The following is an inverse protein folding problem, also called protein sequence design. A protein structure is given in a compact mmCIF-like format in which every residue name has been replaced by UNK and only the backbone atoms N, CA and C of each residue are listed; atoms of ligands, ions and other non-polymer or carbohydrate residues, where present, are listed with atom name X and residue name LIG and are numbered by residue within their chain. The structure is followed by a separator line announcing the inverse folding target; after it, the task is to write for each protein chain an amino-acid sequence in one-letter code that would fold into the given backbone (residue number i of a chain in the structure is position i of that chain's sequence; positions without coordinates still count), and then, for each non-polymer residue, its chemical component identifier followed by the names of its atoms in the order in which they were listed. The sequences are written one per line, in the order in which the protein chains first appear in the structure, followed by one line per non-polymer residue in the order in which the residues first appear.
data_IF_517543860896
#
_entry.id   IF_517543860896
#
_cell.length_a   1.000
_cell.length_b   1.000
_cell.length_c   1.000
_cell.angle_alpha   90.00
_cell.angle_beta   90.00
_cell.angle_gamma   90.00
#
_symmetry.space_group_name_H-M   'P 1'
#
loop_
_entity.id
_entity.type
_entity.pdbx_description
1 polymer ?
#
# COMPACT_ATOMS: atom_id res chain seq x y z
N UNK A 1 -13.87 22.87 4.49
CA UNK A 1 -14.92 21.59 3.71
C UNK A 1 -13.50 20.21 2.88
N UNK A 2 -13.91 19.55 3.00
CA UNK A 2 -12.82 18.36 2.11
C UNK A 2 -12.96 18.36 1.01
N UNK A 3 -12.38 18.37 -0.09
CA UNK A 3 -12.16 18.13 -1.37
C UNK A 3 -12.64 17.51 -2.39
N UNK A 4 -12.74 16.31 -1.83
CA UNK A 4 -13.12 14.78 -2.57
C UNK A 4 -14.13 14.43 -1.35
N UNK A 5 -15.56 13.45 -1.85
CA UNK A 5 -16.38 13.29 -1.14
C UNK A 5 -15.71 11.61 -0.44
N UNK A 6 -16.60 11.38 0.55
CA UNK A 6 -16.36 9.88 1.35
C UNK A 6 -16.37 9.08 0.03
N UNK A 7 -15.31 7.69 0.32
CA UNK A 7 -14.93 6.65 -0.80
C UNK A 7 -16.65 6.42 -1.31
N UNK A 8 -16.70 6.36 -2.19
CA UNK A 8 -17.90 5.50 -3.20
C UNK A 8 -18.09 3.89 -2.71
N UNK A 9 -19.07 3.72 -1.76
CA UNK A 9 -19.31 2.10 -1.28
C UNK A 9 -21.03 1.92 -1.80
N UNK A 10 -21.08 0.41 -1.67
CA UNK A 10 -22.01 0.04 -2.10
C UNK A 10 -23.04 -0.36 -0.52
N UNK A 11 -24.01 0.34 -0.76
CA UNK A 11 -24.73 0.13 0.42
C UNK A 11 -24.48 -1.07 1.80
N UNK A 12 -24.52 -2.02 1.31
CA UNK A 12 -24.44 -3.22 1.69
C UNK A 12 -22.65 -3.28 2.66
N UNK A 13 -21.78 -3.06 1.66
CA UNK A 13 -20.49 -3.13 2.07
C UNK A 13 -20.43 -1.80 2.85
N UNK A 14 -21.06 -0.47 3.04
CA UNK A 14 -20.58 0.68 3.91
C UNK A 14 -21.41 -0.24 5.02
N UNK A 15 -22.55 -0.67 5.09
CA UNK A 15 -22.79 -1.07 6.34
C UNK A 15 -22.28 -2.31 7.26
N UNK A 16 -21.77 -3.38 6.01
CA UNK A 16 -20.55 -4.13 6.77
C UNK A 16 -19.53 -3.41 7.95
N UNK A 17 -18.93 -2.61 7.29
CA UNK A 17 -17.85 -1.98 7.64
C UNK A 17 -18.60 -1.55 8.39
N UNK A 18 -19.65 -0.79 8.47
CA UNK A 18 -20.07 0.18 9.73
C UNK A 18 -20.22 -0.98 11.21
N UNK A 19 -20.86 -1.77 10.89
CA UNK A 19 -21.28 -3.07 12.06
C UNK A 19 -19.74 -3.50 12.93
N UNK A 20 -18.81 -3.90 11.91
CA UNK A 20 -17.47 -4.08 12.44
C UNK A 20 -17.04 -2.84 13.57
N UNK A 21 -17.13 -1.65 13.10
CA UNK A 21 -16.49 -0.58 13.33
C UNK A 21 -17.83 0.19 14.89
N UNK A 22 -18.72 -0.54 14.54
CA UNK A 22 -19.74 -0.16 15.48
C UNK A 22 -20.50 -1.10 16.17
N UNK A 23 -19.42 -1.90 16.84
CA UNK A 23 -19.41 -3.42 17.65
C UNK A 23 -19.56 -2.84 19.07
N UNK A 24 -20.33 -3.89 19.62
CA UNK A 24 -20.03 -3.80 21.31
C UNK A 24 -19.45 -3.02 22.56
N UNK A 25 -18.01 -3.90 21.97
CA UNK A 25 -17.26 -3.14 22.75
C UNK A 25 -16.26 -1.73 22.77
N UNK A 26 -16.49 -2.05 21.13
CA UNK A 26 -16.06 -0.06 20.58
C UNK A 26 -17.03 0.73 21.20
N UNK A 27 -18.42 0.41 21.43
CA UNK A 27 -19.74 1.45 21.72
C UNK A 27 -19.87 1.45 22.96
N UNK A 28 -19.10 0.70 24.23
CA UNK A 28 -19.04 0.47 25.25
C UNK A 28 -17.71 1.11 25.79
N UNK A 29 -16.51 1.25 24.89
CA UNK A 29 -15.63 2.30 25.30
C UNK A 29 -15.52 3.72 24.82
N UNK A 30 -16.13 4.11 24.29
CA UNK A 30 -16.31 5.13 22.93
C UNK A 30 -17.40 6.24 22.75
N UNK A 31 -18.67 5.05 22.89
CA UNK A 31 -20.07 5.79 22.93
C UNK A 31 -20.28 5.38 21.63
N UNK A 32 -21.82 5.38 21.26
CA UNK A 32 -22.26 5.18 19.91
C UNK A 32 -21.90 6.54 19.24
N UNK A 33 -22.56 7.64 19.48
CA UNK A 33 -22.22 9.06 18.67
C UNK A 33 -20.73 9.22 17.99
N UNK A 34 -19.52 9.14 19.11
CA UNK A 34 -18.17 9.04 18.89
C UNK A 34 -17.97 7.65 17.76
N UNK A 35 -17.85 6.44 17.70
CA UNK A 35 -17.86 5.49 17.13
C UNK A 35 -18.43 6.00 15.50
N UNK A 36 -19.49 6.68 15.84
CA UNK A 36 -20.40 6.91 14.09
C UNK A 36 -19.49 7.84 13.50
N UNK A 37 -19.16 9.09 14.57
CA UNK A 37 -18.24 9.95 13.95
C UNK A 37 -16.99 9.93 13.52
N UNK A 38 -15.88 8.75 14.14
CA UNK A 38 -14.64 7.87 13.39
C UNK A 38 -15.14 7.35 12.55
N UNK A 39 -16.38 6.59 12.60
CA UNK A 39 -16.29 5.64 10.94
C UNK A 39 -16.97 6.92 10.14
N UNK A 40 -17.32 7.58 9.94
CA UNK A 40 -17.36 8.55 8.85
C UNK A 40 -16.36 9.36 8.60
N UNK A 41 -15.67 9.89 9.90
CA UNK A 41 -14.11 10.60 9.60
C UNK A 41 -13.34 9.63 8.48
N UNK A 42 -13.22 8.40 9.36
CA UNK A 42 -12.51 7.47 8.01
C UNK A 42 -12.38 7.08 7.23
N UNK A 43 -14.26 7.08 6.22
CA UNK A 43 -14.30 7.06 4.83
C UNK A 43 -14.41 8.08 4.46
N UNK A 44 -13.95 9.37 5.11
CA UNK A 44 -13.92 10.32 4.60
C UNK A 44 -12.11 10.66 3.97
N UNK A 45 -11.73 9.96 5.00
CA UNK A 45 -10.13 10.60 4.71
C UNK A 45 -9.74 9.25 3.40
N UNK A 46 -9.98 8.04 3.57
CA UNK A 46 -9.95 7.09 2.44
C UNK A 46 -9.80 7.72 1.12
N UNK A 47 -10.77 8.65 0.65
CA UNK A 47 -11.00 9.21 -0.81
C UNK A 47 -9.55 10.18 -0.91
N UNK A 48 -8.46 10.35 0.12
CA UNK A 48 -7.63 11.45 0.10
C UNK A 48 -6.29 10.95 0.45
N UNK A 49 -5.07 11.23 -0.93
CA UNK A 49 -3.90 10.71 -0.61
C UNK A 49 -3.41 10.64 1.08
N UNK A 50 -2.54 9.48 1.40
CA UNK A 50 -1.43 10.63 2.26
C UNK A 50 -0.92 11.78 2.33
N UNK A 51 -0.73 12.35 3.17
CA UNK A 51 -0.02 13.59 3.35
C UNK A 51 1.31 13.40 2.72
N UNK A 52 2.12 12.42 3.16
CA UNK A 52 3.77 12.20 2.56
C UNK A 52 3.77 11.12 1.60
N UNK A 53 4.76 10.94 0.78
CA UNK A 53 4.97 10.10 -0.51
C UNK A 53 6.25 9.39 0.22
N UNK A 54 6.29 8.43 0.59
CA UNK A 54 7.60 7.66 1.33
C UNK A 54 7.90 6.69 0.16
N UNK A 55 9.36 6.94 -0.06
CA UNK A 55 10.18 6.10 -0.49
C UNK A 55 11.54 5.61 0.35
N UNK A 56 11.58 3.82 -0.06
CA UNK A 56 12.58 3.22 0.33
C UNK A 56 13.70 2.87 -0.28
N UNK A 57 14.69 3.31 0.54
CA UNK A 57 16.42 3.38 -0.32
C UNK A 57 16.54 1.73 -0.22
N UNK A 58 17.16 1.34 -1.33
CA UNK A 58 17.84 0.40 -1.41
C UNK A 58 19.28 -0.17 -1.30
N UNK A 59 19.41 0.11 0.01
CA UNK A 59 20.53 0.15 0.67
C UNK A 59 21.75 -1.35 0.30
N UNK A 60 21.30 -2.04 -0.15
CA UNK A 60 22.39 -2.58 -0.91
C UNK A 60 23.62 -2.23 -1.81
N UNK A 61 22.57 -1.27 -2.56
CA UNK A 61 23.56 -0.56 -3.61
C UNK A 61 23.77 0.79 -3.51
N UNK A 62 23.14 1.68 -2.64
CA UNK A 62 23.88 2.95 -1.92
C UNK A 62 23.40 3.66 -0.59
N UNK A 63 24.01 4.48 -0.13
CA UNK A 63 23.94 4.89 1.37
C UNK A 63 22.78 5.75 1.28
N UNK A 64 21.58 6.16 2.16
CA UNK A 64 20.44 6.94 1.84
C UNK A 64 20.85 8.44 2.27
N UNK A 65 22.10 8.47 2.21
CA UNK A 65 22.54 10.10 2.20
C UNK A 65 22.29 10.47 0.65
N UNK A 66 23.36 9.51 0.35
CA UNK A 66 23.48 9.35 -1.20
C UNK A 66 22.50 9.70 -2.11
N UNK A 67 21.49 8.91 -2.00
CA UNK A 67 20.24 9.00 -2.56
C UNK A 67 19.39 9.62 -2.20
N UNK A 68 19.60 10.25 -0.71
CA UNK A 68 19.01 11.83 -0.65
C UNK A 68 19.08 12.91 -1.38
N UNK A 69 20.62 13.21 -1.42
CA UNK A 69 21.09 13.73 -2.15
C UNK A 69 20.91 14.06 -4.00
N UNK A 70 20.75 13.12 -4.65
CA UNK A 70 20.30 12.82 -6.12
C UNK A 70 18.83 12.68 -5.86
N UNK A 71 18.19 12.70 -5.25
CA UNK A 71 16.74 12.82 -4.50
C UNK A 71 16.36 14.31 -4.53
N UNK A 72 17.19 15.18 -3.80
CA UNK A 72 16.72 16.28 -3.90
C UNK A 72 16.73 17.18 -5.21
N UNK A 73 18.34 16.80 -6.11
CA UNK A 73 18.45 17.75 -7.26
C UNK A 73 17.48 17.15 -8.32
N UNK A 74 16.45 16.17 -8.05
CA UNK A 74 15.59 15.75 -8.81
C UNK A 74 14.09 16.48 -8.34
N UNK A 75 13.90 16.61 -6.87
CA UNK A 75 12.75 17.47 -7.25
C UNK A 75 12.98 19.06 -7.36
N UNK A 76 14.30 19.25 -7.30
CA UNK A 76 14.56 20.67 -7.55
C UNK A 76 14.06 20.44 -9.01
N UNK A 77 14.53 19.96 -9.87
CA UNK A 77 14.12 19.70 -11.22
C UNK A 77 12.69 19.20 -11.27
N UNK A 78 11.90 18.83 -10.90
CA UNK A 78 10.81 18.61 -11.11
C UNK A 78 9.73 19.54 -10.79
N UNK A 79 9.75 20.08 -9.55
CA UNK A 79 9.33 21.37 -9.10
C UNK A 79 9.21 23.25 -9.59
N UNK A 80 9.69 22.65 -10.60
CA UNK A 80 11.20 24.14 -11.17
C UNK A 80 11.72 25.27 -10.40
N UNK A 81 11.96 24.28 -9.55
CA UNK A 81 13.11 25.30 -8.47
C UNK A 81 12.39 25.21 -6.98
N UNK A 82 11.19 24.60 -6.94
CA UNK A 82 10.54 24.76 -5.49
C UNK A 82 11.05 23.78 -4.71
N UNK A 83 12.09 24.91 -3.21
CA UNK A 83 12.18 23.82 -2.20
C UNK A 83 10.92 22.85 -1.48
N UNK A 84 11.32 21.59 -1.54
CA UNK A 84 10.35 20.46 -1.01
C UNK A 84 11.78 19.50 -0.63
N UNK A 85 11.09 19.39 1.75
CA UNK A 85 12.09 18.52 1.98
C UNK A 85 11.97 17.20 2.00
N UNK A 86 13.09 16.79 1.93
CA UNK A 86 13.61 15.41 2.07
C UNK A 86 13.50 14.93 3.53
N UNK A 87 12.44 13.93 4.04
CA UNK A 87 13.23 13.39 5.73
C UNK A 87 13.44 12.50 5.67
N UNK A 88 14.33 12.13 6.63
CA UNK A 88 14.93 10.36 6.86
C UNK A 88 13.86 10.16 8.03
N UNK A 89 13.42 8.98 7.80
CA UNK A 89 12.50 8.54 9.38
C UNK A 89 13.30 8.19 10.50
N UNK A 90 13.36 8.55 11.79
CA UNK A 90 14.35 8.37 13.00
C UNK A 90 14.56 6.68 12.84
N UNK A 91 13.39 6.00 13.01
CA UNK A 91 13.42 4.78 13.49
C UNK A 91 13.19 3.57 12.17
N UNK A 92 13.09 4.40 10.98
CA UNK A 92 13.46 3.58 9.38
C UNK A 92 14.49 4.01 9.05
N UNK A 93 15.51 3.78 9.20
CA UNK A 93 16.52 4.29 8.66
C UNK A 93 16.76 4.58 7.32
N UNK A 94 16.39 3.29 6.47
CA UNK A 94 16.24 3.04 5.28
C UNK A 94 14.90 3.87 4.51
N UNK A 95 14.38 5.20 5.31
CA UNK A 95 13.01 5.16 4.51
C UNK A 95 13.27 6.87 4.55
N UNK A 96 12.98 7.51 3.01
CA UNK A 96 12.58 8.71 2.89
C UNK A 96 11.09 9.10 2.89
N UNK A 97 10.80 10.36 2.80
CA UNK A 97 9.90 10.94 3.51
C UNK A 97 9.56 12.14 2.51
N UNK A 98 9.04 12.63 1.58
CA UNK A 98 8.71 13.64 1.17
C UNK A 98 7.34 14.00 1.65
N UNK A 99 7.07 15.85 1.74
CA UNK A 99 5.49 16.25 1.93
C UNK A 99 4.81 16.28 0.26
N UNK A 100 3.82 16.36 0.87
CA UNK A 100 2.72 16.48 -0.23
C UNK A 100 2.27 17.41 -0.46
N UNK A 101 2.20 18.65 -1.00
CA UNK A 101 1.47 20.14 -1.41
C UNK A 101 0.17 19.72 -1.60
N UNK A 102 -1.12 20.20 -1.21
CA UNK A 102 -2.06 20.52 -1.65
C UNK A 102 -3.27 19.75 -0.18
N UNK A 103 -4.64 20.37 -0.49
CA UNK A 103 -5.33 20.57 -1.79
C UNK A 103 -5.15 21.76 -2.23
N UNK A 104 -4.55 21.88 -3.58
CA UNK A 104 -4.93 22.99 -4.49
C UNK A 104 -5.93 23.03 -4.86
N UNK A 105 -6.77 24.58 -3.94
CA UNK A 105 -8.28 24.25 -4.24
C UNK A 105 -8.31 25.76 -5.45
N UNK A 106 -7.20 26.51 -6.46
CA UNK A 106 -7.97 27.95 -6.64
C UNK A 106 -7.17 27.72 -8.47
N UNK A 107 -7.07 25.72 -8.52
CA UNK A 107 -7.04 25.59 -10.29
C UNK A 107 -8.05 25.40 -10.95
N UNK A 108 -8.01 26.55 -11.87
CA UNK A 108 -8.76 26.69 -13.06
C UNK A 108 -9.34 25.60 -13.81
N UNK A 109 -10.37 25.22 -13.92
CA UNK A 109 -10.94 24.18 -15.00
C UNK A 109 -10.58 24.33 -16.29
N UNK A 110 -10.52 23.58 -17.12
CA UNK A 110 -10.68 24.00 -19.14
C UNK A 110 -11.50 23.72 -19.28
N UNK A 111 -11.91 24.21 -20.88
CA UNK A 111 -12.90 23.44 -21.39
C UNK A 111 -12.47 22.16 -21.90
N UNK A 112 -11.81 21.84 -22.29
CA UNK A 112 -11.23 20.42 -22.83
C UNK A 112 -10.28 19.71 -21.84
N UNK A 113 -10.93 18.44 -21.76
CA UNK A 113 -11.83 17.50 -20.69
C UNK A 113 -10.95 15.50 -21.07
N UNK A 114 -9.83 15.27 -19.85
CA UNK A 114 -10.22 13.99 -20.49
C UNK A 114 -10.66 13.34 -19.08
N UNK A 115 -11.01 12.15 -19.45
CA UNK A 115 -11.34 11.34 -17.98
C UNK A 115 -10.90 10.04 -18.28
N UNK A 116 -10.43 9.58 -17.01
CA UNK A 116 -9.37 8.56 -16.48
C UNK A 116 -10.04 7.32 -15.51
N UNK A 117 -9.62 6.01 -16.04
CA UNK A 117 -10.74 4.91 -14.56
C UNK A 117 -10.58 5.68 -13.45
N UNK A 118 -10.69 4.97 -12.44
CA UNK A 118 -10.63 5.37 -10.81
C UNK A 118 -9.25 5.10 -10.26
N UNK A 119 -8.57 3.64 -10.47
CA UNK A 119 -6.87 3.54 -10.53
C UNK A 119 -6.33 4.22 -10.85
N UNK A 120 -6.31 4.53 -12.55
CA UNK A 120 -5.41 6.20 -12.70
C UNK A 120 -5.72 7.34 -12.29
N UNK A 121 -6.66 7.28 -11.56
CA UNK A 121 -6.88 8.89 -10.42
C UNK A 121 -6.52 9.20 -9.35
N UNK A 122 -6.65 7.64 -8.75
CA UNK A 122 -5.90 7.00 -7.61
C UNK A 122 -4.39 7.60 -7.68
N UNK A 123 -3.97 7.04 -8.70
CA UNK A 123 -2.23 7.07 -9.26
C UNK A 123 -1.87 8.73 -9.42
N UNK A 124 -2.67 9.23 -9.72
CA UNK A 124 -2.35 10.78 -10.77
C UNK A 124 -2.22 11.72 -9.36
N UNK A 125 -3.21 11.33 -8.05
CA UNK A 125 -3.35 12.27 -7.09
C UNK A 125 -2.43 11.76 -5.99
N UNK A 126 -1.45 10.51 -6.41
CA UNK A 126 0.14 10.11 -5.70
C UNK A 126 1.00 10.84 -6.66
N UNK A 127 0.75 11.45 -7.41
CA UNK A 127 1.99 12.49 -8.13
C UNK A 127 2.42 11.65 -9.93
N UNK A 128 1.84 10.52 -9.91
CA UNK A 128 1.96 9.98 -11.64
C UNK A 128 1.82 11.09 -12.29
N UNK A 129 1.60 10.72 -13.63
CA UNK A 129 1.17 11.74 -14.62
C UNK A 129 0.65 9.81 -15.52
N UNK A 130 -0.63 10.64 -16.70
CA UNK A 130 -1.47 9.94 -16.75
C UNK A 130 -0.84 9.29 -18.26
N UNK A 131 -0.48 7.77 -18.06
CA UNK A 131 -0.10 6.84 -19.10
C UNK A 131 -1.72 6.82 -20.08
N UNK A 132 -1.00 5.98 -21.36
CA UNK A 132 -2.39 6.08 -22.48
C UNK A 132 -3.30 5.03 -22.14
N UNK A 133 -2.74 3.92 -21.12
CA UNK A 133 -4.10 2.53 -20.88
C UNK A 133 -4.69 3.31 -19.87
N UNK A 134 -4.80 4.45 -19.25
CA UNK A 134 -5.43 4.69 -17.91
C UNK A 134 -6.63 5.81 -18.25
N UNK A 135 -6.51 6.17 -19.67
CA UNK A 135 -7.39 6.94 -20.50
C UNK A 135 -8.58 6.33 -20.81
N UNK A 136 -10.29 6.84 -20.52
CA UNK A 136 -11.31 6.38 -20.71
C UNK A 136 -11.62 7.09 -21.83
N UNK A 137 -11.52 8.34 -21.92
CA UNK A 137 -12.62 9.43 -22.44
C UNK A 137 -11.72 10.91 -22.78
N UNK A 138 -12.08 11.49 -24.00
CA UNK A 138 -11.08 12.62 -24.11
C UNK A 138 -12.09 13.45 -24.59
N UNK A 139 -11.99 14.98 -25.07
CA UNK A 139 -12.75 15.62 -25.59
C UNK A 139 -12.83 15.82 -27.59
N UNK A 140 -13.48 15.75 -27.81
CA UNK A 140 -13.68 15.46 -29.28
C UNK A 140 -12.58 16.23 -30.30
N UNK A 141 -12.34 17.29 -30.02
CA UNK A 141 -11.17 18.21 -30.67
C UNK A 141 -10.09 18.82 -29.85
N UNK A 142 -9.73 17.84 -28.60
CA UNK A 142 -8.28 17.61 -28.15
C UNK A 142 -6.97 17.37 -29.29
N UNK A 143 -5.94 17.75 -29.24
CA UNK A 143 -4.63 18.09 -30.20
C UNK A 143 -3.48 18.07 -28.67
N UNK A 144 -2.65 17.33 -29.57
CA UNK A 144 -1.18 17.24 -28.28
C UNK A 144 -0.67 18.94 -28.17
N UNK A 145 -0.37 18.94 -27.38
CA UNK A 145 -0.40 20.58 -26.62
C UNK A 145 -0.94 20.92 -25.96
N UNK A 146 -2.22 20.62 -26.27
CA UNK A 146 -3.28 21.38 -25.41
C UNK A 146 -3.25 21.03 -23.75
N UNK A 147 -3.44 22.24 -23.05
CA UNK A 147 -3.87 22.21 -21.78
C UNK A 147 -4.71 22.01 -21.06
N UNK A 148 -5.40 20.47 -20.69
CA UNK A 148 -6.51 19.76 -20.01
C UNK A 148 -7.01 20.04 -18.91
N UNK A 149 -8.00 19.72 -18.92
CA UNK A 149 -8.28 19.04 -17.04
C UNK A 149 -8.85 17.72 -16.91
N UNK A 150 -8.04 16.84 -16.40
CA UNK A 150 -8.08 15.54 -16.07
C UNK A 150 -9.14 15.42 -14.95
N UNK A 151 -10.19 14.26 -14.87
CA UNK A 151 -11.04 14.00 -14.25
C UNK A 151 -10.53 12.27 -14.03
N UNK A 152 -11.47 11.64 -12.85
CA UNK A 152 -11.30 10.22 -12.81
C UNK A 152 -12.87 9.83 -12.45
N UNK A 153 -13.60 9.27 -13.16
CA UNK A 153 -14.11 8.17 -13.20
C UNK A 153 -14.74 7.25 -11.96
N UNK A 154 -14.98 7.87 -11.29
CA UNK A 154 -15.34 7.44 -9.81
C UNK A 154 -16.13 6.11 -9.71
N UNK A 155 -17.08 6.11 -10.58
CA UNK A 155 -18.18 5.02 -10.82
C UNK A 155 -17.80 3.68 -12.01
N UNK A 156 -16.98 3.80 -12.46
CA UNK A 156 -16.80 2.69 -13.99
C UNK A 156 -17.21 3.03 -14.89
N UNK A 157 -18.29 4.02 -14.83
CA UNK A 157 -19.44 4.38 -15.82
C UNK A 157 -18.94 4.57 -17.01
N UNK A 158 -18.20 5.30 -17.85
CA UNK A 158 -17.32 6.09 -18.63
C UNK A 158 -17.08 4.98 -19.38
N UNK A 159 -18.03 4.53 -20.68
CA UNK A 159 -17.40 3.68 -21.86
C UNK A 159 -16.49 4.36 -22.58
N UNK A 160 -15.47 3.06 -22.69
CA UNK A 160 -13.60 3.63 -23.15
C UNK A 160 -13.93 4.09 -24.79
N UNK A 161 -13.97 5.42 -25.16
CA UNK A 161 -13.74 6.19 -26.35
C UNK A 161 -14.89 6.83 -26.18
N UNK A 162 -15.38 7.57 -25.19
CA UNK A 162 -16.45 8.46 -25.12
C UNK A 162 -16.53 9.59 -25.54
N UNK A 163 -17.00 10.60 -26.21
CA UNK A 163 -16.49 11.95 -26.43
C UNK A 163 -16.92 13.19 -25.30
N UNK A 164 -18.11 12.68 -24.75
CA UNK A 164 -18.88 13.35 -23.63
C UNK A 164 -19.61 12.38 -21.92
N UNK A 165 -19.14 12.74 -20.81
CA UNK A 165 -19.52 12.03 -20.05
C UNK A 165 -20.07 13.16 -18.60
N UNK A 166 -21.18 12.90 -18.87
CA UNK A 166 -22.75 13.41 -17.64
C UNK A 166 -22.56 12.68 -16.27
N UNK A 167 -21.95 11.57 -15.71
CA UNK A 167 -21.56 10.91 -14.98
C UNK A 167 -20.82 11.63 -14.39
N UNK A 168 -20.74 10.90 -12.88
CA UNK A 168 -19.65 11.54 -11.59
C UNK A 168 -18.30 11.35 -11.64
N UNK A 169 -17.44 12.73 -12.23
CA UNK A 169 -16.55 12.79 -12.20
C UNK A 169 -15.63 13.73 -11.23
N UNK A 170 -14.47 13.43 -10.66
CA UNK A 170 -13.69 14.13 -9.57
C UNK A 170 -12.82 14.88 -10.19
N UNK A 171 -12.73 15.92 -9.88
CA UNK A 171 -11.37 17.07 -10.84
C UNK A 171 -10.30 16.57 -10.12
N UNK A 172 -8.83 16.17 -11.02
CA UNK A 172 -7.56 15.81 -10.69
C UNK A 172 -6.54 16.61 -10.71
N UNK A 173 -6.94 17.94 -11.56
CA UNK A 173 -6.08 19.38 -11.66
C UNK A 173 -5.84 19.12 -13.19
N UNK A 174 -4.62 19.70 -13.85
CA UNK A 174 -5.10 20.08 -15.27
C UNK A 174 -2.99 19.41 -15.80
N UNK A 175 -3.20 19.38 -17.09
CA UNK A 175 -1.90 19.00 -17.48
C UNK A 175 -2.09 18.98 -19.26
N UNK A 176 -0.86 18.42 -19.67
CA UNK A 176 -0.39 18.84 -21.05
C UNK A 176 -0.74 17.49 -21.54
N UNK A 177 -1.71 17.61 -22.64
CA UNK A 177 -1.53 16.44 -23.59
C UNK A 177 -0.49 16.19 -24.57
N UNK A 178 0.33 15.10 -24.76
CA UNK A 178 1.30 14.41 -25.58
C UNK A 178 0.32 13.83 -26.65
N UNK A 179 -0.64 13.59 -26.36
CA UNK A 179 -1.49 12.50 -27.95
C UNK A 179 -2.73 13.49 -27.82
N UNK A 180 -2.91 13.29 -29.02
CA UNK A 180 -4.43 13.75 -29.60
C UNK A 180 -5.63 12.26 -29.43
N UNK A 181 -6.94 13.05 -29.30
CA UNK A 181 -7.87 11.81 -29.22
C UNK A 181 -7.62 10.90 -30.47
N UNK A 182 -7.27 11.50 -31.54
CA UNK A 182 -7.12 10.27 -32.79
C UNK A 182 -6.37 9.58 -32.44
N UNK A 183 -5.08 9.59 -31.88
CA UNK A 183 -3.65 9.24 -31.63
C UNK A 183 -4.30 7.77 -30.76
N UNK A 184 -5.18 8.35 -29.64
CA UNK A 184 -5.36 7.55 -28.09
C UNK A 184 -6.29 6.43 -28.74
N UNK A 185 -7.11 6.74 -29.72
CA UNK A 185 -8.22 6.20 -30.19
C UNK A 185 -8.30 5.48 -31.12
N UNK A 186 -7.43 5.46 -31.90
CA UNK A 186 -7.01 5.04 -33.39
C UNK A 186 -7.20 3.57 -33.57
N UNK A 187 -7.05 2.89 -32.74
CA UNK A 187 -7.11 1.42 -32.77
C UNK A 187 -5.86 0.94 -33.38
N UNK A 188 -4.47 1.73 -33.45
CA UNK A 188 -2.97 0.80 -33.09
C UNK A 188 -2.63 -0.14 -31.99
N UNK A 189 -2.09 -0.56 -31.93
CA UNK A 189 -1.34 -1.92 -31.05
C UNK A 189 -1.32 -1.02 -29.42
N UNK A 190 -1.28 -1.55 -28.35
CA UNK A 190 -1.57 -0.40 -26.90
C UNK A 190 -0.49 0.25 -27.20
N UNK A 191 -0.94 1.59 -27.29
CA UNK A 191 -0.14 2.45 -27.03
C UNK A 191 0.94 3.12 -25.83
N UNK A 192 1.74 2.57 -25.19
CA UNK A 192 2.70 2.44 -24.13
C UNK A 192 3.43 3.94 -23.61
N UNK A 193 3.39 4.48 -22.80
CA UNK A 193 3.45 5.97 -22.19
C UNK A 193 2.85 7.08 -22.21
N UNK A 194 3.24 8.27 -21.27
CA UNK A 194 2.93 9.36 -21.05
C UNK A 194 1.64 9.73 -22.38
N UNK A 195 0.38 9.50 -21.62
CA UNK A 195 -0.43 10.53 -22.71
C UNK A 195 -1.47 12.14 -22.04
N UNK A 196 -1.01 12.39 -21.05
CA UNK A 196 -1.21 13.50 -20.23
C UNK A 196 0.18 13.73 -19.04
N UNK A 197 0.89 14.88 -19.31
CA UNK A 197 1.93 15.06 -18.48
C UNK A 197 1.38 16.11 -17.80
N UNK A 198 0.86 15.80 -15.71
CA UNK A 198 0.38 16.58 -15.31
C UNK A 198 1.15 17.91 -14.84
N UNK A 199 1.04 19.38 -14.87
CA UNK A 199 1.31 20.21 -14.83
C UNK A 199 0.90 20.90 -13.52
N UNK A 200 -0.55 21.01 -12.93
CA UNK A 200 -1.68 21.23 -12.17
C UNK A 200 -1.87 20.45 -11.06
N UNK A 201 -1.97 19.46 -10.50
CA UNK A 201 -2.42 18.12 -10.03
C UNK A 201 -2.70 19.27 -8.52
N UNK A 202 -4.13 18.85 -8.18
CA UNK A 202 -4.56 18.82 -6.67
C UNK A 202 -3.56 18.80 -5.61
N UNK A 203 -2.86 17.40 -5.57
CA UNK A 203 -2.10 17.18 -4.86
C UNK A 203 -0.75 17.06 -5.69
N UNK A 204 -0.05 17.71 -5.59
CA UNK A 204 1.38 18.15 -6.04
C UNK A 204 2.60 16.64 -5.06
N UNK A 205 2.42 15.58 -5.60
CA UNK A 205 3.22 15.16 -5.64
C UNK A 205 4.35 14.72 -6.31
N UNK A 206 5.38 13.97 -5.94
CA UNK A 206 7.10 14.34 -7.06
C UNK A 206 6.45 12.91 -8.21
N UNK A 207 6.95 12.36 -9.40
CA UNK A 207 7.06 11.62 -9.78
C UNK A 207 8.26 10.49 -10.02
N UNK A 208 7.82 9.40 -9.44
CA UNK A 208 8.85 8.34 -9.68
C UNK A 208 9.26 7.56 -10.38
N UNK A 209 8.48 7.63 -11.76
CA UNK A 209 8.62 7.10 -13.23
C UNK A 209 10.16 7.59 -13.31
N UNK A 210 10.81 6.06 -13.75
CA UNK A 210 12.50 6.32 -14.47
C UNK A 210 13.01 6.69 -13.25
N UNK A 211 13.08 7.29 -11.90
CA UNK A 211 13.94 8.18 -11.13
C UNK A 211 14.50 7.09 -9.65
N UNK A 212 15.79 6.93 -10.35
CA UNK A 212 16.52 6.54 -9.59
C UNK A 212 16.41 4.91 -9.35
N UNK A 213 15.71 3.93 -10.29
CA UNK A 213 14.97 2.69 -10.70
C UNK A 213 15.68 1.65 -9.96
N UNK A 214 16.75 1.48 -9.53
CA UNK A 214 18.12 0.54 -8.64
C UNK A 214 18.03 1.14 -7.51
N UNK A 215 17.98 2.60 -6.81
CA UNK A 215 18.20 2.95 -5.73
C UNK A 215 16.72 3.29 -5.02
N UNK A 216 15.57 3.25 -5.77
CA UNK A 216 14.09 4.07 -5.23
C UNK A 216 13.07 2.51 -4.98
N UNK A 217 12.38 2.33 -3.94
CA UNK A 217 11.45 1.89 -4.32
C UNK A 217 9.94 2.16 -3.12
N UNK A 218 9.38 2.61 -4.32
CA UNK A 218 8.17 3.50 -3.86
C UNK A 218 7.24 2.62 -3.07
N UNK A 219 7.18 2.40 -1.82
CA UNK A 219 6.67 1.82 -0.61
C UNK A 219 5.55 2.36 0.05
N UNK A 220 4.71 1.95 0.52
CA UNK A 220 3.57 3.08 2.07
C UNK A 220 4.39 2.46 3.17
N UNK A 221 4.53 3.42 4.07
CA UNK A 221 5.05 3.56 5.43
C UNK A 221 4.85 2.39 5.98
N UNK A 222 3.76 1.39 6.46
CA UNK A 222 3.38 0.41 7.02
C UNK A 222 4.07 -0.78 6.52
N UNK A 223 3.73 -0.78 5.18
CA UNK A 223 4.10 -1.73 4.12
C UNK A 223 5.77 -1.94 4.35
N UNK A 224 7.03 -1.04 5.12
CA UNK A 224 8.01 -0.75 5.09
C UNK A 224 8.47 -1.07 6.83
N UNK A 225 7.60 -0.89 7.63
CA UNK A 225 7.72 -1.53 9.30
C UNK A 225 7.59 -3.00 9.00
N UNK A 226 6.97 -3.54 8.35
CA UNK A 226 6.30 -4.72 8.11
C UNK A 226 7.80 -5.72 8.32
N UNK A 227 8.72 -5.24 7.44
CA UNK A 227 10.17 -5.92 7.21
C UNK A 227 11.02 -5.80 8.41
N UNK A 228 10.75 -4.30 9.11
CA UNK A 228 11.42 -4.52 10.29
C UNK A 228 11.02 -4.85 11.59
N UNK A 229 9.66 -5.04 11.33
CA UNK A 229 9.06 -5.96 12.29
C UNK A 229 9.31 -7.49 12.65
N UNK A 230 9.20 -8.03 10.78
CA UNK A 230 9.92 -9.24 10.85
C UNK A 230 11.46 -9.40 11.73
N UNK A 231 12.50 -8.30 11.52
CA UNK A 231 13.65 -8.43 11.83
C UNK A 231 14.13 -9.63 11.18
N UNK A 232 14.44 -9.70 9.72
CA UNK A 232 15.58 -10.95 9.37
C UNK A 232 16.57 -11.12 9.40
N UNK A 233 17.26 -11.69 10.00
CA UNK A 233 18.92 -11.71 10.08
C UNK A 233 19.41 -12.19 9.25
N UNK A 234 20.83 -11.63 9.00
CA UNK A 234 22.04 -12.67 7.97
C UNK A 234 21.85 -13.79 7.70
N UNK A 235 21.78 -14.57 6.82
CA UNK A 235 21.94 -16.43 6.75
C UNK A 235 20.45 -17.04 6.69
N UNK A 236 19.73 -16.14 7.55
CA UNK A 236 18.83 -17.04 7.64
C UNK A 236 17.88 -17.47 6.35
N UNK A 237 16.60 -18.48 6.41
CA UNK A 237 15.67 -18.63 5.54
C UNK A 237 14.77 -18.37 5.92
N UNK A 238 14.05 -17.71 5.16
CA UNK A 238 12.88 -16.80 5.18
C UNK A 238 11.94 -17.19 4.23
N UNK A 239 10.68 -16.86 3.83
CA UNK A 239 9.54 -17.00 3.30
C UNK A 239 8.51 -16.34 3.21
N UNK A 240 8.41 -15.67 1.96
CA UNK A 240 6.90 -14.63 2.06
C UNK A 240 6.47 -15.42 0.85
N UNK A 241 5.08 -15.61 1.63
CA UNK A 241 4.12 -16.33 0.93
C UNK A 241 2.98 -15.79 -0.15
N UNK A 242 3.10 -14.43 0.01
CA UNK A 242 1.99 -13.85 -1.16
C UNK A 242 3.30 -12.62 -1.22
N UNK A 243 4.25 -12.92 -1.90
CA UNK A 243 5.22 -11.79 -2.63
C UNK A 243 4.88 -10.78 -3.39
N UNK A 244 4.38 -10.80 -3.86
CA UNK A 244 4.14 -9.86 -5.40
C UNK A 244 3.49 -8.52 -5.19
N UNK A 245 4.37 -7.03 -5.59
CA UNK A 245 5.52 -7.13 -6.75
C UNK A 245 6.72 -7.69 -6.01
N UNK A 246 6.96 -7.60 -5.11
CA UNK A 246 8.31 -7.76 -4.07
C UNK A 246 8.65 -6.36 -3.43
N UNK A 247 8.04 -5.94 -3.28
CA UNK A 247 8.32 -5.05 -2.19
C UNK A 247 8.80 -5.07 -0.91
N UNK A 248 8.09 -5.71 -0.13
CA UNK A 248 8.56 -6.76 1.00
C UNK A 248 9.56 -7.72 1.03
N UNK A 249 9.22 -8.43 0.13
CA UNK A 249 10.78 -9.63 -0.63
C UNK A 249 12.44 -8.94 -0.86
N UNK A 250 12.34 -8.11 -1.65
CA UNK A 250 13.43 -7.07 -1.70
C UNK A 250 14.11 -6.72 -0.89
N UNK A 251 12.97 -6.06 0.37
CA UNK A 251 13.34 -5.49 1.47
C UNK A 251 13.80 -6.48 2.29
N UNK A 252 13.79 -7.63 2.65
CA UNK A 252 13.75 -8.53 3.60
C UNK A 252 15.48 -8.68 3.08
N UNK A 253 15.57 -9.06 1.72
CA UNK A 253 16.64 -9.38 1.30
C UNK A 253 18.14 -8.23 1.81
N UNK A 254 17.56 -6.74 1.57
CA UNK A 254 18.47 -5.70 1.61
C UNK A 254 18.69 -6.00 2.94
N UNK A 255 17.71 -5.74 3.91
CA UNK A 255 17.96 -6.02 5.46
C UNK A 255 18.89 -7.17 6.07
N UNK A 256 19.26 -8.31 5.19
CA UNK A 256 19.90 -9.73 5.25
C UNK A 256 21.51 -9.37 4.73
N UNK A 257 21.76 -8.27 3.72
CA UNK A 257 22.69 -7.68 3.23
C UNK A 257 22.86 -9.10 2.06
N UNK A 258 21.62 -9.24 1.29
CA UNK A 258 21.95 -10.02 0.37
C UNK A 258 22.35 -11.85 1.15
N UNK A 259 22.52 -12.27 2.65
CA UNK A 259 23.18 -12.99 2.90
C UNK A 259 21.88 -14.35 3.34
N UNK A 260 21.92 -15.04 3.00
CA UNK A 260 20.68 -16.00 3.34
C UNK A 260 19.90 -16.54 2.04
N UNK A 261 18.99 -16.89 2.60
CA UNK A 261 17.78 -17.13 1.20
C UNK A 261 16.60 -16.54 1.58
N UNK A 262 16.30 -15.72 0.83
CA UNK A 262 14.70 -15.54 0.76
C UNK A 262 13.89 -15.92 -0.50
N UNK A 263 12.90 -16.89 0.24
CA UNK A 263 11.78 -17.36 -1.10
C UNK A 263 10.76 -17.14 -0.86
N UNK A 264 10.54 -16.40 -2.27
CA UNK A 264 9.06 -15.97 -2.63
C UNK A 264 8.00 -16.42 -3.21
N UNK A 265 6.88 -16.48 -2.52
CA UNK A 265 5.94 -16.96 -3.36
C UNK A 265 4.40 -16.14 -3.96
N UNK A 266 4.02 -16.18 -5.50
CA UNK A 266 2.80 -15.68 -5.73
C UNK A 266 2.36 -16.97 -6.92
N UNK A 267 1.17 -16.85 -6.44
CA UNK A 267 0.19 -17.45 -7.90
C UNK A 267 0.00 -17.41 -9.18
N UNK A 268 0.40 -16.24 -9.19
CA UNK A 268 0.13 -15.65 -10.73
C UNK A 268 1.78 -15.47 -11.56
N UNK A 269 1.79 -16.20 -12.53
CA UNK A 269 3.18 -16.44 -12.98
C UNK A 269 3.59 -14.63 -13.41
N UNK A 270 2.76 -13.67 -13.96
CA UNK A 270 3.27 -12.55 -14.67
C UNK A 270 3.60 -11.94 -13.41
N UNK A 271 3.13 -11.94 -12.41
CA UNK A 271 3.19 -11.12 -11.01
C UNK A 271 4.73 -11.83 -10.47
N UNK A 272 4.66 -12.71 -10.28
CA UNK A 272 6.12 -14.13 -10.21
C UNK A 272 7.36 -13.03 -10.95
N UNK A 273 7.03 -12.83 -12.34
CA UNK A 273 8.35 -12.11 -13.30
C UNK A 273 8.54 -11.04 -12.54
N UNK A 274 7.49 -10.32 -12.04
CA UNK A 274 7.58 -8.50 -11.65
C UNK A 274 8.64 -9.20 -10.22
N UNK A 275 8.33 -9.78 -9.53
CA UNK A 275 9.03 -10.05 -8.47
C UNK A 275 10.71 -9.80 -8.48
N UNK A 276 10.78 -11.31 -9.72
CA UNK A 276 12.24 -11.39 -10.49
C UNK A 276 12.84 -10.01 -11.13
N UNK A 277 11.92 -9.49 -11.82
CA UNK A 277 12.54 -8.47 -12.11
C UNK A 277 12.95 -7.12 -11.27
N UNK A 278 12.11 -6.77 -10.49
CA UNK A 278 12.50 -5.97 -9.11
C UNK A 278 13.76 -6.46 -8.40
N UNK A 279 13.66 -7.72 -8.29
CA UNK A 279 15.22 -8.69 -7.71
C UNK A 279 16.59 -8.29 -8.38
N UNK A 280 16.42 -8.35 -9.48
CA UNK A 280 17.09 -7.65 -10.37
C UNK A 280 17.84 -6.91 -10.99
N UNK A 281 16.45 -5.66 -10.66
CA UNK A 281 16.77 -4.35 -10.74
C UNK A 281 17.48 -3.80 -9.59
N UNK A 282 17.26 -4.57 -8.10
CA UNK A 282 18.09 -3.92 -7.37
C UNK A 282 18.68 -4.28 -6.78
N UNK A 283 19.36 -5.48 -7.37
CA UNK A 283 20.86 -6.08 -7.57
C UNK A 283 20.53 -7.48 -6.82
N UNK A 284 19.47 -7.86 -6.03
CA UNK A 284 19.34 -8.82 -4.89
C UNK A 284 19.52 -10.12 -5.45
N UNK A 285 20.73 -11.45 -5.40
CA UNK A 285 20.53 -12.46 -5.80
C UNK A 285 19.92 -13.80 -4.70
N UNK A 286 19.66 -13.33 -2.80
CA UNK A 286 19.18 -14.14 -2.05
C UNK A 286 17.83 -14.44 -2.24
N UNK A 287 16.98 -13.97 -3.31
CA UNK A 287 15.60 -14.27 -3.72
C UNK A 287 15.29 -15.24 -4.57
N UNK A 288 14.53 -16.32 -4.62
CA UNK A 288 14.46 -17.57 -4.75
C UNK A 288 12.51 -17.09 -5.36
N UNK A 289 12.23 -16.68 -6.84
CA UNK A 289 10.77 -16.51 -6.64
C UNK A 289 10.03 -17.45 -7.15
N UNK A 290 8.88 -18.29 -6.98
CA UNK A 290 8.06 -19.88 -7.00
C UNK A 290 6.79 -18.96 -7.81
N UNK A 291 6.11 -19.59 -9.16
CA UNK A 291 4.51 -19.60 -9.29
C UNK A 291 3.85 -20.78 -8.32
N UNK A 292 3.73 -20.54 -7.42
CA UNK A 292 2.83 -21.78 -6.60
C UNK A 292 1.69 -21.49 -5.69
N UNK A 293 0.80 -22.09 -5.25
CA UNK A 293 -0.29 -21.93 -4.39
C UNK A 293 0.00 -22.10 -2.90
N UNK A 294 0.42 -20.76 -2.23
CA UNK A 294 0.91 -21.14 -1.19
C UNK A 294 0.07 -21.59 0.06
N UNK A 295 -1.18 -21.85 -0.53
CA UNK A 295 -1.75 -22.36 0.67
C UNK A 295 -1.69 -24.36 0.50
N UNK A 296 -1.19 -24.86 -0.44
CA UNK A 296 0.13 -26.05 -0.87
C UNK A 296 1.46 -25.98 -0.65
N UNK A 297 1.90 -25.03 -0.07
CA UNK A 297 2.95 -25.02 0.36
C UNK A 297 3.71 -25.91 1.32
N UNK A 298 3.06 -26.49 1.98
CA UNK A 298 3.71 -27.69 3.00
C UNK A 298 3.15 -28.90 2.17
N UNK A 299 4.24 -29.87 2.20
CA UNK A 299 4.86 -31.00 2.12
C UNK A 299 4.39 -32.02 2.89
N UNK A 300 3.15 -32.52 2.62
CA UNK A 300 2.92 -33.94 3.22
C UNK A 300 3.66 -35.40 3.10
N UNK A 301 4.09 -35.63 1.87
CA UNK A 301 4.39 -36.92 1.00
C UNK A 301 6.08 -36.53 0.65
N UNK A 302 6.55 -38.07 1.76
CA UNK A 302 7.98 -38.81 1.45
C UNK A 302 9.06 -38.64 -0.13
N UNK A 303 8.32 -37.96 -1.39
CA UNK A 303 9.03 -38.28 -2.75
C UNK A 303 10.36 -37.13 -2.97
N UNK A 304 11.29 -37.69 -3.45
CA UNK A 304 11.83 -37.23 -3.59
C UNK A 304 12.41 -35.71 -3.74
N UNK A 305 13.15 -35.52 -3.36
CA UNK A 305 13.55 -34.06 -3.31
C UNK A 305 13.71 -33.09 -4.18
N UNK A 306 12.68 -32.61 -4.18
CA UNK A 306 13.44 -31.27 -5.33
C UNK A 306 13.96 -29.79 -3.94
N UNK A 307 15.46 -30.26 -3.69
CA UNK A 307 15.86 -29.38 -2.78
C UNK A 307 15.87 -27.68 -3.44
N UNK A 308 15.26 -26.55 -2.00
CA UNK A 308 15.45 -25.41 -2.87
C UNK A 308 13.81 -25.13 -3.20
N UNK A 309 13.10 -25.90 -3.86
CA UNK A 309 11.64 -25.69 -4.39
C UNK A 309 10.40 -26.18 -3.57
N UNK A 310 9.39 -25.65 -4.18
CA UNK A 310 8.01 -25.60 -3.09
C UNK A 310 7.16 -27.02 -3.62
N UNK A 311 6.21 -27.77 -2.70
CA UNK A 311 6.21 -27.34 -1.43
C UNK A 311 7.57 -28.06 -0.51
N UNK A 312 7.67 -26.91 0.67
CA UNK A 312 8.84 -27.49 1.68
C UNK A 312 8.10 -28.25 2.91
N UNK A 313 8.91 -28.55 3.30
CA UNK A 313 8.73 -29.32 4.59
C UNK A 313 8.48 -28.97 5.63
N UNK A 314 7.91 -29.49 6.52
CA UNK A 314 7.59 -28.37 7.53
C UNK A 314 8.55 -28.18 8.72
N UNK A 315 8.21 -27.08 9.17
CA UNK A 315 9.42 -26.48 10.19
C UNK A 315 11.39 -26.27 9.77
N UNK A 316 10.84 -25.53 8.39
CA UNK A 316 12.06 -25.72 7.51
C UNK A 316 12.57 -23.81 7.20
N UNK A 317 11.96 -23.01 7.69
CA UNK A 317 11.81 -21.43 7.55
C UNK A 317 12.07 -20.83 9.09
N UNK A 318 13.22 -20.22 9.25
CA UNK A 318 13.34 -19.28 10.28
C UNK A 318 12.78 -18.64 10.68
N UNK A 319 11.99 -17.56 9.39
CA UNK A 319 10.99 -16.20 9.82
C UNK A 319 10.09 -16.70 8.54
N UNK A 320 8.31 -16.17 8.93
CA UNK A 320 7.78 -16.05 7.58
C UNK A 320 7.14 -14.92 7.63
N UNK A 321 6.87 -14.48 6.54
CA UNK A 321 5.92 -13.28 6.06
C UNK A 321 4.82 -13.69 5.46
N UNK A 322 3.67 -13.28 6.01
CA UNK A 322 2.60 -13.46 5.61
C UNK A 322 1.74 -11.91 5.24
N UNK A 323 1.60 -11.61 4.55
CA UNK A 323 1.32 -10.04 3.57
C UNK A 323 0.32 -10.91 3.08
N UNK A 324 -1.08 -10.86 3.84
CA UNK A 324 -2.16 -11.59 3.28
C UNK A 324 -2.81 -10.67 2.04
N UNK A 325 -3.42 -11.53 0.84
CA UNK A 325 -4.71 -10.85 0.08
C UNK A 325 -5.71 -10.53 0.78
N UNK A 326 -5.89 -9.54 0.96
CA UNK A 326 -7.26 -9.00 1.57
C UNK A 326 -8.15 -7.46 0.47
N UNK A 327 -9.07 -7.27 1.65
CA UNK A 327 -10.15 -6.02 1.09
C UNK A 327 -9.47 -5.21 0.59
N UNK A 328 -8.22 -4.73 0.83
CA UNK A 328 -7.64 -3.73 0.62
C UNK A 328 -8.32 -2.29 0.68
N UNK A 329 -9.78 -1.97 1.54
CA UNK A 329 -10.03 -0.75 2.21
C UNK A 329 -9.80 -0.03 2.69
N UNK A 330 -8.14 -0.39 3.14
CA UNK A 330 -7.04 0.60 3.86
C UNK A 330 -6.45 1.61 2.93
N UNK A 331 -6.43 1.20 1.80
CA UNK A 331 -5.59 1.90 0.28
C UNK A 331 -6.43 3.44 0.28
N UNK A 332 -4.97 4.15 0.30
CA UNK A 332 -5.64 5.35 -0.03
C UNK A 332 -4.00 6.33 -1.10
N UNK A 333 -5.01 7.21 -2.19
CA UNK A 333 -6.40 7.59 -1.92
C UNK A 333 -7.30 6.60 -2.58
N UNK A 334 -8.33 6.31 -2.31
CA UNK A 334 -9.59 5.29 -2.71
C UNK A 334 -10.54 6.21 -2.51
N UNK A 335 -11.27 6.78 -4.13
CA UNK A 335 -12.58 7.16 -4.02
C UNK A 335 -13.83 6.08 -4.20
N UNK A 336 -13.83 5.41 -4.79
CA UNK A 336 -14.54 4.07 -5.30
C UNK A 336 -14.12 2.54 -4.96
N UNK A 337 -15.09 1.86 -4.47
CA UNK A 337 -14.81 0.81 -4.19
C UNK A 337 -16.26 0.09 -4.80
N UNK A 338 -16.51 -0.23 -6.02
CA UNK A 338 -17.53 -1.19 -6.17
C UNK A 338 -17.44 -2.56 -6.15
N UNK A 339 -17.63 -3.03 -5.36
CA UNK A 339 -16.72 -4.66 -5.15
C UNK A 339 -18.04 -4.79 -4.31
N UNK A 340 -19.10 -6.08 -4.12
CA UNK A 340 -19.99 -6.88 -3.95
C UNK A 340 -19.80 -6.88 -1.87
N UNK A 341 -20.19 -6.95 -1.30
CA UNK A 341 -20.39 -7.75 0.19
C UNK A 341 -19.59 -9.27 -0.44
N UNK A 342 -19.70 -10.15 -0.94
CA UNK A 342 -19.40 -11.03 -0.83
C UNK A 342 -18.06 -11.40 -1.23
N UNK A 343 -17.63 -10.35 -2.35
CA UNK A 343 -15.86 -10.03 -2.22
C UNK A 343 -15.36 -9.35 -1.27
N UNK A 344 -15.70 -8.63 -0.68
CA UNK A 344 -14.88 -8.45 0.42
C UNK A 344 -14.87 -9.41 1.65
N UNK A 345 -16.04 -10.22 1.59
CA UNK A 345 -15.77 -11.06 3.00
C UNK A 345 -15.14 -12.56 2.31
N UNK A 346 -15.04 -12.57 1.04
CA UNK A 346 -14.40 -14.11 0.63
C UNK A 346 -12.97 -14.43 1.26
N UNK A 347 -12.14 -13.16 1.66
CA UNK A 347 -10.61 -13.14 2.29
C UNK A 347 -10.46 -14.11 3.39
N UNK A 348 -11.30 -13.94 4.27
CA UNK A 348 -11.04 -14.91 5.89
C UNK A 348 -10.66 -16.30 5.76
N UNK A 349 -11.22 -16.90 4.94
CA UNK A 349 -10.88 -18.54 4.44
C UNK A 349 -9.76 -18.44 4.02
N UNK A 350 -9.20 -18.26 3.32
CA UNK A 350 -7.96 -17.99 2.15
C UNK A 350 -7.05 -17.59 3.35
N UNK A 351 -7.10 -16.56 3.74
CA UNK A 351 -5.85 -16.28 5.13
C UNK A 351 -5.93 -17.09 6.09
N UNK A 352 -6.77 -17.76 6.63
CA UNK A 352 -6.80 -19.18 7.62
C UNK A 352 -6.04 -20.01 6.72
N UNK A 353 -6.09 -20.34 5.83
CA UNK A 353 -5.63 -21.55 4.86
C UNK A 353 -4.30 -21.04 5.05
N UNK A 354 -3.76 -20.06 4.34
CA UNK A 354 -2.26 -19.66 4.11
C UNK A 354 -1.50 -19.71 6.09
N UNK A 355 -2.48 -19.19 6.88
CA UNK A 355 -1.68 -18.82 7.77
C UNK A 355 -1.45 -20.01 8.54
N UNK A 356 -2.29 -20.56 8.44
CA UNK A 356 -2.13 -22.27 9.10
C UNK A 356 -0.92 -23.29 8.50
N UNK A 357 -1.11 -22.76 6.65
CA UNK A 357 0.57 -23.48 6.12
C UNK A 357 1.88 -22.48 6.70
N UNK A 358 1.38 -21.26 7.12
CA UNK A 358 2.36 -20.39 7.47
C UNK A 358 3.14 -21.36 8.98
N UNK A 359 2.45 -21.42 9.81
CA UNK A 359 2.66 -22.05 11.21
C UNK A 359 3.09 -23.18 11.20
N UNK A 360 2.96 -24.35 9.88
CA UNK A 360 3.39 -25.59 10.03
C UNK A 360 5.21 -25.59 9.47
N UNK A 361 5.16 -24.93 8.21
CA UNK A 361 6.47 -24.57 7.46
C UNK A 361 7.69 -23.45 8.54
N UNK A 362 6.82 -22.99 9.92
CA UNK A 362 7.83 -22.31 10.90
C UNK A 362 8.37 -23.03 11.70
N UNK A 363 9.79 -22.69 12.08
CA UNK A 363 10.62 -23.61 12.93
C UNK A 363 10.41 -23.08 14.14
N UNK A 364 10.21 -24.29 15.35
CA UNK A 364 10.64 -23.66 16.42
C UNK A 364 11.03 -22.75 16.81
N UNK A 365 10.76 -21.75 17.73
CA UNK A 365 11.40 -20.49 17.97
C UNK A 365 12.03 -19.16 16.52
N UNK A 366 10.83 -19.60 16.04
CA UNK A 366 10.90 -18.92 14.45
C UNK A 366 9.84 -18.05 14.28
N UNK A 367 9.68 -16.96 14.17
CA UNK A 367 9.11 -15.96 13.87
C UNK A 367 7.92 -15.58 12.48
N UNK A 368 6.56 -15.41 12.67
CA UNK A 368 5.76 -14.94 11.66
C UNK A 368 5.22 -13.75 11.62
N UNK A 369 5.65 -12.87 10.63
CA UNK A 369 4.75 -11.81 10.43
C UNK A 369 3.33 -11.70 9.47
N UNK A 370 2.26 -11.68 10.24
CA UNK A 370 0.87 -11.55 9.78
C UNK A 370 0.70 -9.76 9.24
N UNK A 371 0.46 -9.45 8.04
CA UNK A 371 0.00 -8.49 7.76
C UNK A 371 -1.14 -8.28 6.74
N UNK A 372 -1.86 -6.47 6.80
CA UNK A 372 -2.81 -6.65 5.67
C UNK A 372 -2.84 -4.96 5.41
N UNK A 373 -3.43 -4.95 4.30
CA UNK A 373 -3.88 -3.24 3.61
C UNK A 373 -4.89 -3.07 3.40
N UNK A 374 -5.81 -3.79 4.96
CA UNK A 374 -7.57 -3.75 5.48
C UNK A 374 -7.68 -3.29 6.39
N UNK A 375 -8.62 -2.71 6.94
CA UNK A 375 -9.12 -2.05 7.84
C UNK A 375 -9.92 -2.97 8.95
N UNK A 376 -10.87 -4.04 8.34
CA UNK A 376 -11.83 -4.89 8.88
C UNK A 376 -11.38 -5.90 9.98
N UNK A 377 -12.51 -5.63 11.09
CA UNK A 377 -11.90 -6.40 11.75
C UNK A 377 -12.18 -8.06 11.51
N UNK A 378 -12.47 -8.55 11.17
CA UNK A 378 -13.00 -9.75 10.67
C UNK A 378 -11.37 -10.30 9.87
N UNK A 379 -10.55 -9.82 8.99
CA UNK A 379 -9.53 -9.92 8.34
C UNK A 379 -8.33 -9.18 9.31
N UNK A 380 -8.09 -8.77 10.57
CA UNK A 380 -7.42 -8.25 11.43
C UNK A 380 -7.28 -9.06 12.90
N UNK A 381 -7.98 -8.35 13.49
CA UNK A 381 -8.27 -8.91 15.07
C UNK A 381 -8.92 -9.95 15.38
N UNK A 382 -9.96 -10.44 14.69
CA UNK A 382 -10.32 -11.59 14.42
C UNK A 382 -9.58 -12.91 13.98
N UNK A 383 -8.56 -12.64 13.17
CA UNK A 383 -7.81 -12.81 12.70
C UNK A 383 -6.41 -13.59 13.74
N UNK A 384 -5.62 -12.66 14.52
CA UNK A 384 -5.24 -12.70 15.55
C UNK A 384 -6.26 -14.13 16.97
N UNK A 385 -7.12 -13.64 17.10
CA UNK A 385 -7.91 -14.10 17.96
C UNK A 385 -8.20 -15.85 17.96
N UNK A 386 -8.35 -15.67 16.30
CA UNK A 386 -8.75 -17.44 15.85
C UNK A 386 -7.15 -18.03 15.84
N UNK A 387 -6.14 -17.31 15.38
CA UNK A 387 -4.65 -18.13 15.39
C UNK A 387 -4.19 -18.50 17.06
N UNK A 388 -4.31 -17.50 17.59
CA UNK A 388 -3.93 -18.00 19.13
C UNK A 388 -4.91 -19.20 20.43
N UNK A 389 -5.91 -18.82 19.75
CA UNK A 389 -7.07 -20.35 20.02
C UNK A 389 -6.51 -21.57 18.83
N UNK A 390 -6.25 -21.39 18.05
CA UNK A 390 -6.28 -22.27 17.24
C UNK A 390 -5.15 -23.42 17.25
N UNK A 391 -3.61 -22.43 17.49
CA UNK A 391 -2.67 -22.37 17.68
C UNK A 391 -1.69 -22.27 18.96
N UNK A 392 -1.97 -23.53 19.71
CA UNK A 392 -1.23 -22.78 21.08
C UNK A 392 -0.12 -22.44 21.73
N UNK A 393 0.71 -23.15 20.37
CA UNK A 393 1.89 -22.95 20.45
C UNK A 393 2.89 -21.47 20.31
N UNK A 394 1.80 -20.87 19.75
CA UNK A 394 2.20 -19.39 18.85
C UNK A 394 1.35 -18.39 20.10
N UNK A 395 2.78 -17.70 19.86
CA UNK A 395 2.60 -16.55 20.96
C UNK A 395 2.50 -14.96 20.29
N UNK A 396 1.95 -14.26 20.79
CA UNK A 396 1.37 -12.70 20.44
C UNK A 396 2.69 -12.24 20.94
N UNK A 397 3.94 -11.69 20.16
CA UNK A 397 4.76 -10.76 20.80
C UNK A 397 5.10 -8.92 20.31
N UNK A 398 5.09 -8.34 20.90
CA UNK A 398 5.45 -7.02 21.11
C UNK A 398 6.87 -6.98 20.15
N UNK A 399 6.51 -4.98 18.83
CA UNK A 399 7.24 -5.15 17.73
C UNK A 399 7.60 -3.77 18.00
N UNK A 400 8.91 -4.14 17.28
CA UNK A 400 10.16 -2.67 17.23
C UNK A 400 10.21 -2.96 15.41
N UNK A 401 10.41 -1.52 14.97
CA UNK A 401 9.74 0.14 15.25
C UNK A 401 8.07 -0.47 16.01
N UNK A 402 7.62 0.36 17.41
CA UNK A 402 6.08 0.61 17.28
C UNK A 402 6.09 1.98 16.63
N UNK A 403 5.13 2.08 15.39
CA UNK A 403 4.82 3.58 14.73
C UNK A 403 3.28 3.77 14.99
N UNK A 404 2.13 2.18 14.21
CA UNK A 404 0.69 2.03 14.16
C UNK A 404 0.41 2.74 15.52
N UNK A 405 -1.25 2.58 15.90
CA UNK A 405 -2.12 2.69 16.81
C UNK A 405 -2.12 1.31 17.22
N UNK A 406 -2.71 1.20 18.70
CA UNK A 406 -2.83 -0.70 19.23
C UNK A 406 -4.13 -0.85 18.33
N UNK A 407 -4.45 -2.63 18.44
CA UNK A 407 -5.19 -3.13 17.83
C UNK A 407 -6.89 -2.39 18.31
N UNK A 408 -7.72 -2.63 17.08
CA UNK A 408 -8.87 -2.14 17.47
C UNK A 408 -9.89 -3.31 18.66
N UNK A 409 -10.78 -3.00 19.40
CA UNK A 409 -11.22 -4.18 20.51
C UNK A 409 -12.79 -4.35 19.09
N UNK A 410 -13.04 -5.43 19.95
CA UNK A 410 -14.29 -6.03 19.49
C UNK A 410 -14.01 -7.60 18.54
N UNK A 411 -12.99 -7.91 19.03
CA UNK A 411 -12.36 -9.05 18.61
C UNK A 411 -12.47 -9.93 19.79
N UNK A 412 -12.54 -9.66 21.49
CA UNK A 412 -12.44 -10.41 22.54
C UNK A 412 -10.81 -10.78 22.73
N UNK A 413 -9.91 -10.29 22.12
CA UNK A 413 -8.68 -9.57 22.93
C UNK A 413 -7.95 -8.69 23.97
N UNK A 414 -7.40 -9.21 25.02
CA UNK A 414 -6.86 -8.24 26.11
C UNK A 414 -6.38 -7.11 25.46
N UNK A 415 -6.48 -5.93 26.47
CA UNK A 415 -6.10 -4.81 26.38
C UNK A 415 -4.32 -4.91 25.96
N UNK A 416 -3.51 -6.21 26.98
CA UNK A 416 -2.12 -6.29 26.75
C UNK A 416 -1.91 -6.37 25.23
N UNK A 417 -2.87 -7.69 25.02
CA UNK A 417 -2.94 -8.38 23.68
C UNK A 417 -2.80 -6.99 22.04
N UNK A 418 -4.15 -6.64 22.25
CA UNK A 418 -4.24 -5.01 21.68
C UNK A 418 -3.03 -3.78 21.35
N UNK A 419 -2.23 -3.94 22.41
CA UNK A 419 -1.30 -3.43 22.54
C UNK A 419 0.30 -3.82 21.74
N UNK A 420 0.00 -5.01 21.41
CA UNK A 420 1.16 -5.96 20.74
C UNK A 420 0.79 -6.03 19.08
N UNK A 421 -0.23 -5.46 18.51
CA UNK A 421 -0.61 -5.12 17.35
C UNK A 421 0.07 -3.80 17.14
N UNK A 422 -0.03 -3.85 15.66
CA UNK A 422 0.17 -1.95 15.09
C UNK A 422 -1.19 -1.95 13.61
N UNK A 423 -2.24 -1.13 14.32
CA UNK A 423 -3.32 -0.75 13.56
C UNK A 423 -3.15 1.12 12.88
N UNK A 424 -2.84 0.90 11.53
CA UNK A 424 -2.79 1.98 10.82
C UNK A 424 -4.01 2.80 10.49
N UNK A 425 -4.60 3.95 10.79
CA UNK A 425 -6.01 4.54 10.53
C UNK A 425 -5.85 5.83 10.01
N UNK A 426 -6.50 5.80 9.37
CA UNK A 426 -6.82 6.86 8.35
C UNK A 426 -7.32 7.77 8.92
N UNK A 427 -8.08 7.64 10.22
CA UNK A 427 -8.66 8.80 11.22
C UNK A 427 -8.15 9.38 12.36
N UNK A 428 -6.87 9.05 12.45
CA UNK A 428 -5.90 9.40 13.57
C UNK A 428 -5.85 10.99 14.01
N UNK A 429 -6.07 11.79 12.65
CA UNK A 429 -5.34 13.07 12.67
C UNK A 429 -6.14 14.08 11.46
N UNK A 430 -6.41 15.21 11.98
CA UNK A 430 -7.54 16.06 10.43
C UNK A 430 -6.29 16.14 9.60
N UNK A 431 -7.87 16.11 8.19
CA UNK A 431 -6.63 16.37 7.05
C UNK A 431 -6.63 17.74 7.04
N UNK A 432 -5.07 18.14 7.34
CA UNK A 432 -4.32 18.96 7.27
C UNK A 432 -3.90 19.84 5.52
N UNK A 433 -4.20 20.73 5.14
CA UNK A 433 -4.32 21.29 3.89
C UNK A 433 -2.76 21.40 4.00
N UNK A 434 -1.57 21.07 3.24
CA UNK A 434 -0.74 21.68 3.27
C UNK A 434 0.17 22.29 2.05
N UNK A 435 0.32 23.66 2.84
CA UNK A 435 0.85 25.02 1.68
C UNK A 435 2.13 24.81 1.44
N UNK A 436 2.67 25.76 0.48
CA UNK A 436 4.73 26.07 0.91
C UNK A 436 4.94 26.66 2.14
N UNK A 437 4.24 27.38 2.46
CA UNK A 437 4.27 28.49 3.38
C UNK A 437 4.36 27.51 5.21
N UNK A 438 3.11 27.05 5.31
CA UNK A 438 3.05 25.94 6.18
C UNK A 438 4.68 25.16 6.24
N UNK A 439 4.84 24.26 5.32
CA UNK A 439 5.65 23.53 5.27
C UNK A 439 7.28 24.30 5.77
N UNK A 440 7.10 25.64 5.17
CA UNK A 440 8.45 26.25 5.60
C UNK A 440 8.52 26.43 7.33
N UNK A 441 7.88 26.76 7.97
CA UNK A 441 7.38 27.02 9.45
C UNK A 441 7.12 25.37 10.08
N UNK A 442 6.67 24.48 9.69
CA UNK A 442 6.66 22.90 10.20
C UNK A 442 7.96 22.22 10.72
N UNK A 443 7.76 22.35 12.19
CA UNK A 443 8.94 21.18 12.50
C UNK A 443 9.22 20.16 12.08
N UNK A 444 10.10 19.20 12.35
CA UNK A 444 10.51 18.15 11.77
C UNK A 444 9.93 17.34 12.70
N UNK A 445 9.86 17.19 13.92
CA UNK A 445 8.90 16.27 14.64
C UNK A 445 7.81 16.61 14.40
N UNK A 446 6.84 17.27 14.07
CA UNK A 446 5.73 16.96 13.35
C UNK A 446 5.17 16.36 12.07
N UNK A 447 6.37 16.86 11.25
CA UNK A 447 6.24 16.31 10.22
C UNK A 447 6.17 14.74 10.14
N UNK A 448 7.11 13.81 11.01
CA UNK A 448 7.55 12.90 11.13
C UNK A 448 5.89 12.11 11.69
N UNK A 449 5.53 13.18 12.90
CA UNK A 449 4.62 12.44 13.78
C UNK A 449 3.76 12.17 12.06
N UNK A 450 3.43 13.13 11.62
CA UNK A 450 2.07 13.49 10.53
C UNK A 450 2.04 12.06 9.23
N UNK A 451 3.94 12.47 9.27
CA UNK A 451 3.66 10.63 8.17
C UNK A 451 3.49 9.16 8.93
N UNK A 452 3.68 9.56 10.11
CA UNK A 452 3.31 8.07 11.08
C UNK A 452 1.94 7.96 11.19
N UNK A 453 0.98 8.77 11.47
CA UNK A 453 -0.36 8.69 11.39
C UNK A 453 -1.32 8.86 10.15
N UNK A 454 -0.88 9.98 9.32
CA UNK A 454 -1.97 10.38 8.09
C UNK A 454 -1.31 9.43 6.77
N UNK A 455 -1.32 8.00 7.23
CA UNK A 455 -0.85 6.65 6.08
C UNK A 455 -2.14 5.86 5.97
N UNK A 456 -1.93 4.93 5.06
CA UNK A 456 -2.99 3.67 4.52
C UNK A 456 -3.46 3.17 5.58
N UNK A 457 -4.38 2.87 5.76
CA UNK A 457 -5.14 1.20 6.61
C UNK A 457 -4.28 0.36 6.32
N UNK A 458 -3.72 0.19 7.67
CA UNK A 458 -2.56 -1.35 7.85
C UNK A 458 -2.72 -2.02 9.06
N UNK A 459 -2.09 -3.09 9.14
CA UNK A 459 -2.66 -3.82 10.15
C UNK A 459 -1.39 -4.93 10.05
N UNK A 460 -0.28 -5.23 11.40
CA UNK A 460 0.44 -5.68 11.61
C UNK A 460 0.25 -6.68 12.91
N UNK A 461 0.29 -7.97 12.77
CA UNK A 461 0.66 -8.96 14.12
C UNK A 461 2.25 -9.61 14.34
N UNK A 462 2.84 -9.84 14.74
CA UNK A 462 3.91 -10.58 15.17
C UNK A 462 3.85 -11.61 16.52
N UNK A 463 4.16 -12.80 16.01
CA UNK A 463 4.02 -13.75 16.43
C UNK A 463 5.49 -15.04 16.55
N UNK A 464 5.64 -15.37 17.68
CA UNK A 464 6.89 -15.98 17.89
C UNK A 464 5.91 -18.18 18.07
N UNK A 465 6.64 -18.94 17.61
CA UNK A 465 6.28 -20.50 17.51
C UNK A 465 6.93 -21.08 18.71
N UNK A 466 6.71 -20.49 20.11
CA UNK A 466 7.25 -21.89 20.86
C UNK A 466 7.55 -23.48 20.71
N UNK A 467 8.59 -23.58 21.44
CA UNK A 467 8.60 -25.29 20.79
C UNK A 467 7.70 -26.31 21.47
N UNK A 468 7.46 -26.56 21.31
CA UNK A 468 6.50 -28.06 21.15
C UNK A 468 6.95 -28.83 22.55
N UNK A 469 6.80 -28.32 23.84
CA UNK A 469 6.71 -28.86 25.12
C UNK A 469 6.51 -31.02 25.12
#
# INVERSE_FOLDING_TARGET
MSIFPKISLRLEVENYLKEGFMNKEVVSAFGKQEAERKFETLLNHLSHPPSFTTVRVNTHLASVQHVKDLLFDELQKQFNGLSVPILQHPDLQDVLLIPVIGPRKNIKKQHCEVIVGAQCGNAVLRGAHVYVPGIVSASKFMKAGDVISVYSDIKGKCKKGAKEFDGTKVFLGNGISELSRKEIFSGLPELKGIGIRMTEPIYLSPSFDNVLPSYLFLQNLPSVVVTHVLDPQPGEKILDMCAAPGGKTTHIAALMHDQGEVIALDKISNKVEKIKQNALLLGLNSIKAFCFDGTKALKLNTVKDAEGKPPFLPESFDRILLDAPCSGMGQRPNMACSWTLKEVTSYQPLQRKLFTVAVELLKPGGVLVYSTCTITLAENEEQVAWALRTFPYLQLQPQEAHIGGEGMVGAGLSLEQLKQLQRFGPSVVPLRGTDIDSLRDARIEDMIWLANKDCIGFFIAKFIKCKST
#
